data_IF_862131525908
#
_entry.id   IF_862131525908
#
_cell.length_a   1.000
_cell.length_b   1.000
_cell.length_c   1.000
_cell.angle_alpha   90.00
_cell.angle_beta   90.00
_cell.angle_gamma   90.00
#
_symmetry.space_group_name_H-M   'P 1'
#
loop_
_entity.id
_entity.type
_entity.pdbx_description
1 polymer ?
#
# COMPACT_ATOMS: atom_id res chain seq x y z
N UNK A 1 9.54 11.67 -8.69
CA UNK A 1 8.96 10.81 -9.76
C UNK A 1 7.60 9.65 -9.83
N UNK A 2 6.67 10.15 -10.72
CA UNK A 2 5.72 9.62 -10.66
C UNK A 2 5.37 8.39 -11.24
N UNK A 3 5.09 7.11 -10.33
CA UNK A 3 4.91 5.78 -10.55
C UNK A 3 3.44 5.36 -11.10
N UNK A 4 2.44 6.40 -10.77
CA UNK A 4 1.42 5.94 -12.29
C UNK A 4 0.36 7.18 -11.89
N UNK A 5 -1.21 7.25 -12.70
CA UNK A 5 -1.49 8.49 -12.51
C UNK A 5 -1.42 9.62 -11.44
N UNK A 6 -1.86 8.88 -10.18
CA UNK A 6 -1.90 9.48 -8.70
C UNK A 6 -1.22 9.14 -8.08
N UNK A 7 -0.61 8.30 -7.65
CA UNK A 7 0.52 8.15 -7.20
C UNK A 7 1.96 8.50 -7.65
N UNK A 8 2.48 9.13 -6.44
CA UNK A 8 4.08 9.07 -6.61
C UNK A 8 5.09 8.61 -5.75
N UNK A 9 6.04 8.20 -6.36
CA UNK A 9 6.95 7.74 -5.28
C UNK A 9 7.40 7.99 -3.74
N UNK A 10 7.44 9.56 -3.84
CA UNK A 10 7.79 10.41 -2.42
C UNK A 10 6.13 9.62 -1.45
N UNK A 11 4.73 9.21 -1.87
CA UNK A 11 4.11 8.76 -1.05
C UNK A 11 4.74 7.71 -0.28
N UNK A 12 5.27 6.53 -0.77
CA UNK A 12 5.79 5.13 -0.54
C UNK A 12 7.27 5.49 0.16
N UNK A 13 7.69 6.08 0.01
CA UNK A 13 9.19 6.22 1.12
C UNK A 13 8.97 6.50 2.55
N UNK A 14 10.05 5.95 3.03
CA UNK A 14 9.99 5.53 4.47
C UNK A 14 9.74 6.59 4.95
N UNK A 15 9.35 6.77 6.28
CA UNK A 15 9.69 8.12 7.12
C UNK A 15 10.34 8.64 7.79
N UNK A 16 11.39 7.36 7.90
CA UNK A 16 12.54 7.69 8.39
C UNK A 16 13.33 8.72 7.59
N UNK A 17 13.02 9.04 6.42
CA UNK A 17 13.73 9.59 5.22
C UNK A 17 14.93 8.54 4.39
N UNK A 18 15.43 7.75 4.92
CA UNK A 18 16.32 6.97 4.07
C UNK A 18 15.72 6.64 2.56
N UNK A 19 17.09 6.43 1.93
CA UNK A 19 16.97 6.31 0.63
C UNK A 19 16.36 4.67 0.38
N UNK A 20 15.38 4.85 -1.04
CA UNK A 20 14.57 3.59 -1.25
C UNK A 20 15.37 2.86 -1.93
N UNK A 21 15.21 1.29 -1.87
CA UNK A 21 16.64 0.62 -2.80
C UNK A 21 15.79 0.59 -3.92
N UNK A 22 16.74 -0.15 -4.88
CA UNK A 22 16.12 0.36 -6.43
C UNK A 22 15.39 -1.25 -6.64
N UNK A 23 15.71 -2.46 -5.73
CA UNK A 23 15.09 -3.47 -5.41
C UNK A 23 13.61 -3.52 -5.01
N UNK A 24 13.82 -2.45 -3.77
CA UNK A 24 12.47 -1.56 -3.43
C UNK A 24 11.05 -1.27 -4.18
N UNK A 25 12.28 0.26 -4.92
CA UNK A 25 11.05 1.20 -6.01
C UNK A 25 10.55 0.03 -6.73
N UNK A 26 11.19 -0.93 -7.54
CA UNK A 26 10.63 -1.93 -8.07
C UNK A 26 9.16 -2.91 -7.83
N UNK A 27 9.22 -3.00 -6.28
CA UNK A 27 8.10 -3.63 -5.99
C UNK A 27 6.97 -2.89 -5.81
N UNK A 28 7.43 -1.44 -5.02
CA UNK A 28 6.43 -0.19 -4.78
C UNK A 28 6.19 0.32 -6.23
N UNK A 29 6.31 0.54 -7.04
CA UNK A 29 6.32 0.69 -8.79
C UNK A 29 4.61 -0.75 -8.92
N UNK A 30 4.79 -1.51 -8.79
CA UNK A 30 3.72 -2.68 -8.73
C UNK A 30 2.67 -2.82 -8.25
N UNK A 31 3.36 -2.13 -6.89
CA UNK A 31 1.98 -1.56 -5.70
C UNK A 31 1.11 -0.73 -5.93
N UNK A 32 1.71 0.73 -6.92
CA UNK A 32 1.35 1.39 -6.81
C UNK A 32 0.39 1.29 -8.64
N UNK A 33 0.78 0.47 -9.08
CA UNK A 33 0.04 0.09 -10.14
C UNK A 33 -1.46 -0.50 -9.99
N UNK A 34 -1.29 -1.13 -9.03
CA UNK A 34 -2.35 -2.63 -8.01
C UNK A 34 -3.41 -0.95 -7.22
N UNK A 35 -2.97 -0.03 -6.57
CA UNK A 35 -3.61 0.91 -6.11
C UNK A 35 -4.23 1.79 -7.31
N UNK A 36 -3.73 2.00 -8.15
CA UNK A 36 -4.39 3.04 -9.48
C UNK A 36 -5.40 2.04 -9.67
N UNK A 37 -6.08 1.12 -9.84
CA UNK A 37 -6.96 0.41 -10.23
C UNK A 37 -8.18 0.45 -9.45
N UNK A 38 -7.86 0.68 -7.92
CA UNK A 38 -8.46 0.82 -6.30
C UNK A 38 -9.20 2.45 -6.60
N UNK A 39 -8.07 3.06 -7.08
CA UNK A 39 -8.15 4.80 -7.13
C UNK A 39 -9.25 4.43 -8.42
N UNK A 40 -9.04 4.16 -9.03
CA UNK A 40 -9.72 4.81 -10.29
C UNK A 40 -11.33 4.12 -10.44
N UNK A 41 -11.32 2.68 -9.39
CA UNK A 41 -12.56 2.33 -9.48
C UNK A 41 -13.46 3.15 -8.35
N UNK A 42 -12.75 3.36 -7.36
CA UNK A 42 -13.46 4.49 -6.29
C UNK A 42 -13.78 5.78 -6.71
N UNK A 43 -12.84 6.23 -7.69
CA UNK A 43 -12.89 8.03 -7.80
C UNK A 43 -12.64 9.11 -6.51
N UNK A 44 -12.26 8.26 -5.65
CA UNK A 44 -12.17 9.21 -4.33
C UNK A 44 -10.57 9.38 -4.01
N UNK A 45 -9.77 10.59 -3.36
CA UNK A 45 -8.60 10.56 -2.81
C UNK A 45 -8.31 9.11 -1.92
N UNK A 46 -7.16 8.84 -2.35
CA UNK A 46 -5.94 7.99 -1.23
C UNK A 46 -5.23 8.73 -0.67
N UNK A 47 -4.81 8.15 0.25
CA UNK A 47 -4.12 8.57 1.57
C UNK A 47 -3.22 7.95 1.82
N UNK A 48 -2.48 7.51 1.77
CA UNK A 48 -1.22 6.21 1.98
C UNK A 48 -0.54 6.24 3.55
N UNK A 49 -0.73 5.96 4.53
CA UNK A 49 -0.59 6.17 6.05
C UNK A 49 1.21 5.57 5.99
N UNK A 50 1.07 4.73 5.73
CA UNK A 50 2.15 3.69 5.47
C UNK A 50 2.76 3.32 4.29
N UNK A 51 3.69 2.92 3.79
CA UNK A 51 4.27 2.32 2.37
C UNK A 51 5.55 1.55 2.81
N UNK A 52 6.97 1.95 2.06
CA UNK A 52 7.80 1.16 2.24
C UNK A 52 8.57 1.62 3.66
N UNK A 53 9.02 0.75 4.73
CA UNK A 53 9.46 1.16 5.76
C UNK A 53 11.19 -0.06 5.46
N UNK A 54 11.98 1.28 5.70
CA UNK A 54 13.47 0.39 5.85
C UNK A 54 13.46 -0.64 7.21
N UNK A 55 14.30 -1.89 7.24
CA UNK A 55 14.33 -2.32 8.16
C UNK A 55 14.30 -1.67 9.50
N UNK A 56 15.73 -1.01 9.33
CA UNK A 56 15.77 -0.48 10.90
C UNK A 56 14.33 0.92 11.59
N UNK A 57 13.64 1.73 10.55
CA UNK A 57 12.51 1.11 11.22
C UNK A 57 11.50 1.40 11.46
N UNK A 58 11.01 -0.16 10.24
CA UNK A 58 10.50 -1.32 10.81
C UNK A 58 10.49 -1.45 12.45
N UNK A 59 11.67 -1.89 12.58
CA UNK A 59 12.07 -2.36 14.13
C UNK A 59 11.03 -1.33 15.59
N UNK A 60 11.93 0.44 14.98
CA UNK A 60 11.80 1.19 15.78
C UNK A 60 9.83 1.41 15.87
N UNK A 61 9.37 1.57 15.48
CA UNK A 61 7.93 1.13 15.00
C UNK A 61 7.34 0.32 15.20
N UNK A 62 7.80 -1.21 15.63
CA UNK A 62 7.65 -2.40 16.65
C UNK A 62 7.05 -2.98 15.12
N UNK A 63 7.26 -2.97 14.21
CA UNK A 63 6.75 -3.88 13.25
C UNK A 63 7.18 -5.27 13.46
N UNK A 64 6.70 -6.17 12.47
CA UNK A 64 7.14 -7.67 12.69
C UNK A 64 8.43 -7.85 11.74
N UNK A 65 9.04 -8.46 11.70
CA UNK A 65 10.53 -8.61 10.97
C UNK A 65 10.80 -8.90 9.41
N UNK A 66 9.12 -9.75 9.49
CA UNK A 66 8.42 -9.88 8.24
C UNK A 66 7.75 -9.49 7.33
N UNK A 67 7.45 -8.23 7.83
CA UNK A 67 7.00 -7.21 7.29
C UNK A 67 7.07 -7.00 5.93
N UNK A 68 5.90 -6.94 5.23
CA UNK A 68 5.33 -6.92 3.69
C UNK A 68 5.71 -5.29 3.24
N UNK A 69 5.87 -4.51 4.12
CA UNK A 69 6.25 -2.73 4.48
C UNK A 69 7.35 -3.11 3.68
N UNK A 70 8.81 -3.99 4.54
CA UNK A 70 9.87 -3.45 4.48
C UNK A 70 10.23 -4.37 2.74
N UNK A 71 9.70 -4.80 2.13
CA UNK A 71 9.71 -5.46 0.57
C UNK A 71 9.39 -4.60 -0.12
N UNK A 72 8.71 -3.26 -0.35
CA UNK A 72 7.62 -2.42 -0.38
C UNK A 72 6.29 -3.12 -1.31
N UNK A 73 6.29 -4.16 -0.46
CA UNK A 73 4.80 -4.86 -1.54
C UNK A 73 3.43 -4.15 -0.60
N UNK A 74 3.61 -3.50 0.48
CA UNK A 74 1.96 -2.79 1.18
C UNK A 74 2.11 -1.76 1.23
N UNK A 75 1.24 -1.16 1.35
CA UNK A 75 0.58 0.42 1.77
C UNK A 75 -0.90 0.21 2.82
N UNK A 76 -0.67 0.77 3.59
CA UNK A 76 -1.54 1.26 4.95
C UNK A 76 -2.88 2.35 4.20
N UNK A 77 -4.12 2.43 3.73
CA UNK A 77 -4.66 2.95 3.03
C UNK A 77 -5.74 3.74 3.73
N UNK A 78 -6.31 5.04 3.45
CA UNK A 78 -7.51 5.58 3.88
C UNK A 78 -7.75 6.22 2.52
N UNK A 79 -9.40 5.62 2.48
CA UNK A 79 -9.63 6.90 1.03
C UNK A 79 -10.44 7.66 1.76
N UNK A 80 -10.97 8.47 1.30
CA UNK A 80 -11.58 9.84 1.82
C UNK A 80 -13.00 9.85 1.66
N UNK A 81 -14.00 10.04 2.57
CA UNK A 81 -15.30 9.64 3.27
C UNK A 81 -15.78 8.02 3.34
N UNK A 82 -14.80 7.20 3.20
CA UNK A 82 -15.14 5.76 3.56
C UNK A 82 -14.74 5.74 4.76
N UNK A 83 -15.03 4.56 5.58
CA UNK A 83 -14.92 3.86 6.54
C UNK A 83 -13.48 2.54 6.16
N UNK A 84 -12.74 2.53 7.10
CA UNK A 84 -12.22 1.36 6.51
C UNK A 84 -12.47 -0.06 6.64
N UNK A 85 -13.43 -0.48 7.05
CA UNK A 85 -14.46 -1.54 6.73
C UNK A 85 -14.79 -1.46 5.28
N UNK A 86 -15.29 -0.11 5.24
CA UNK A 86 -16.02 -0.23 3.72
C UNK A 86 -14.53 -0.09 2.35
N UNK A 87 -13.68 0.42 2.63
CA UNK A 87 -12.33 0.06 2.25
C UNK A 87 -11.90 -1.34 1.85
N UNK A 88 -11.82 -2.37 3.20
CA UNK A 88 -11.48 -3.56 2.96
C UNK A 88 -12.82 -4.34 2.17
N UNK A 89 -13.77 -3.96 2.42
CA UNK A 89 -15.15 -4.60 1.32
C UNK A 89 -14.84 -4.55 -0.07
N UNK A 90 -14.03 -3.04 -0.10
CA UNK A 90 -13.80 -2.70 -2.05
C UNK A 90 -12.79 -3.11 -2.29
N UNK A 91 -11.71 -3.19 -1.43
CA UNK A 91 -10.61 -4.24 -2.04
C UNK A 91 -10.56 -5.90 -2.32
N UNK A 92 -11.92 -6.11 -1.08
CA UNK A 92 -11.81 -7.40 -1.67
C UNK A 92 -12.61 -7.97 -3.19
N UNK A 93 -13.85 -7.23 -2.92
CA UNK A 93 -14.63 -7.55 -4.35
C UNK A 93 -13.44 -7.30 -5.43
N UNK A 94 -13.19 -6.37 -5.53
CA UNK A 94 -11.95 -6.11 -6.96
C UNK A 94 -11.33 -7.08 -6.55
N UNK A 95 -10.47 -7.66 -5.76
CA UNK A 95 -9.41 -9.06 -5.42
C UNK A 95 -10.45 -9.99 -6.19
N UNK A 96 -11.73 -10.38 -5.48
CA UNK A 96 -11.88 -11.70 -6.01
C UNK A 96 -12.68 -11.83 -7.52
N UNK A 97 -13.34 -10.79 -7.92
CA UNK A 97 -13.20 -10.10 -9.47
C UNK A 97 -12.26 -10.48 -10.73
N UNK A 98 -10.95 -10.10 -10.07
CA UNK A 98 -9.68 -10.31 -10.43
C UNK A 98 -9.16 -9.33 -11.18
N UNK A 99 -9.73 -7.79 -10.41
CA UNK A 99 -9.33 -6.87 -11.54
C UNK A 99 -7.77 -6.05 -10.42
N UNK A 100 -7.43 -6.47 -9.38
CA UNK A 100 -6.27 -6.57 -8.75
C UNK A 100 -5.62 -7.86 -8.17
N UNK A 101 -4.91 -7.87 -7.89
CA UNK A 101 -3.60 -9.27 -7.43
C UNK A 101 -4.21 -9.51 -5.94
N UNK A 102 -4.63 -10.32 -5.70
CA UNK A 102 -4.86 -11.37 -4.22
C UNK A 102 -3.42 -11.38 -3.71
N UNK A 103 -3.47 -10.76 -2.21
CA UNK A 103 -2.43 -10.51 -1.11
C UNK A 103 -2.91 -10.71 0.42
N UNK A 104 -2.45 -9.47 0.82
CA UNK A 104 -2.70 -9.88 2.19
C UNK A 104 -3.72 -8.82 1.93
N UNK A 105 -4.62 -8.76 3.27
CA UNK A 105 -5.90 -7.36 2.99
C UNK A 105 -6.46 -7.66 5.00
N UNK A 106 -6.16 -6.28 5.12
CA UNK A 106 -6.20 -6.64 6.57
C UNK A 106 -7.74 -5.24 7.12
N UNK A 107 -8.06 -5.25 8.25
CA UNK A 107 -8.82 -4.45 8.55
C UNK A 107 -8.79 -3.89 10.20
N UNK A 108 -7.62 -2.49 9.63
CA UNK A 108 -8.00 -2.05 11.06
C UNK A 108 -8.86 -0.56 11.60
N UNK A 109 -8.78 -0.13 12.76
CA UNK A 109 -9.15 1.10 12.90
C UNK A 109 -9.85 2.27 12.66
N UNK A 110 -8.43 2.42 12.23
CA UNK A 110 -8.16 4.20 10.88
C UNK A 110 -8.04 3.71 9.61
N UNK A 111 -7.58 2.46 9.03
CA UNK A 111 -6.70 2.07 7.88
C UNK A 111 -7.33 1.04 7.58
N UNK A 112 -6.93 0.55 6.37
CA UNK A 112 -7.20 -0.61 5.49
C UNK A 112 -5.19 -1.01 5.34
N UNK A 113 -5.16 -1.76 5.68
CA UNK A 113 -3.79 -2.87 5.09
C UNK A 113 -4.16 -3.60 3.75
N UNK A 114 -2.81 -3.09 2.56
CA UNK A 114 -3.04 -4.22 1.32
C UNK A 114 -1.57 -3.99 0.43
N UNK A 115 -1.40 -5.56 0.53
CA UNK A 115 -0.06 -5.89 0.16
C UNK A 115 -0.31 -6.77 -1.04
N UNK A 116 0.57 -7.22 -1.65
CA UNK A 116 1.08 -7.69 -3.36
C UNK A 116 2.12 -8.93 -2.54
N UNK A 117 1.54 -9.39 -1.62
CA UNK A 117 2.40 -11.13 -1.12
C UNK A 117 2.46 -11.91 -1.99
N UNK A 118 2.95 -12.88 -2.68
CA UNK A 118 3.15 -13.88 -3.13
C UNK A 118 3.18 -13.66 -5.11
N UNK A 119 3.44 -12.36 -5.21
CA UNK A 119 3.50 -11.68 -6.43
C UNK A 119 4.80 -11.75 -6.89
#
# INVERSE_FOLDING_TARGET
MKLSNNFSKSEFECKCGCEMPEAVLLEVTRLANELQHIRDFIHKPMNLTNAYRCPEHNKEVGGVSNSQHILGKAADIQIEELEPSEVYKTIDNLTDHGHIVQGGLGKYNTFTHYDIRGT
#
